data_IF_301871387159
#
_entry.id   IF_301871387159
#
_cell.length_a   1.000
_cell.length_b   1.000
_cell.length_c   1.000
_cell.angle_alpha   90.00
_cell.angle_beta   90.00
_cell.angle_gamma   90.00
#
_symmetry.space_group_name_H-M   'P 1'
#
loop_
_entity.id
_entity.type
_entity.pdbx_description
1 polymer ?
#
# COMPACT_ATOMS: atom_id res chain seq x y z
N UNK A 1 2.82 16.63 -2.12
CA UNK A 1 3.21 15.89 -0.81
C UNK A 1 2.77 16.00 0.22
N UNK A 2 1.94 17.06 0.61
CA UNK A 2 0.65 17.38 2.05
C UNK A 2 0.04 16.26 1.92
N UNK A 3 -0.69 16.03 1.01
CA UNK A 3 -1.82 14.62 0.52
C UNK A 3 -1.32 13.32 1.24
N UNK A 4 0.08 12.96 1.07
CA UNK A 4 0.47 11.39 1.59
C UNK A 4 0.46 11.79 2.86
N UNK A 5 0.71 12.78 4.19
CA UNK A 5 0.76 12.48 5.49
C UNK A 5 -0.83 12.89 5.93
N UNK A 6 -1.72 13.11 5.19
CA UNK A 6 -3.02 13.28 5.29
C UNK A 6 -3.63 11.92 5.24
N UNK A 7 -3.59 11.42 3.96
CA UNK A 7 -3.71 10.10 3.93
C UNK A 7 -3.25 8.97 4.88
N UNK A 8 -2.24 9.28 5.59
CA UNK A 8 -1.57 8.17 7.10
C UNK A 8 -2.14 8.61 8.15
N UNK A 9 -2.30 9.89 8.35
CA UNK A 9 -2.72 10.47 9.63
C UNK A 9 -4.06 11.16 10.16
N UNK A 10 -5.04 11.51 8.94
CA UNK A 10 -6.37 12.21 8.83
C UNK A 10 -5.91 13.46 9.27
N UNK A 11 -5.10 14.37 9.46
CA UNK A 11 -5.15 15.63 10.06
C UNK A 11 -3.70 16.37 8.95
N UNK A 12 -4.48 17.74 8.91
CA UNK A 12 -3.24 18.52 7.77
C UNK A 12 -2.04 19.12 8.57
N UNK A 13 -1.15 18.16 8.16
CA UNK A 13 0.44 18.85 9.23
C UNK A 13 0.58 20.24 8.84
N UNK A 14 0.67 21.15 9.84
CA UNK A 14 1.77 22.32 9.81
C UNK A 14 2.93 22.21 8.72
N UNK A 15 3.84 21.17 9.10
CA UNK A 15 4.91 21.09 8.29
C UNK A 15 4.63 19.82 7.15
N UNK A 16 5.10 20.31 5.89
CA UNK A 16 5.32 19.57 4.86
C UNK A 16 6.00 17.99 4.73
N UNK A 17 5.72 17.15 3.96
CA UNK A 17 6.23 15.65 4.10
C UNK A 17 7.77 15.81 3.82
N UNK A 18 8.21 17.10 2.98
CA UNK A 18 9.63 16.89 2.60
C UNK A 18 10.74 17.26 4.34
N UNK A 19 9.58 18.52 4.81
CA UNK A 19 9.88 18.55 5.89
C UNK A 19 10.50 18.03 6.98
N UNK A 20 9.63 17.48 7.01
CA UNK A 20 9.41 16.44 8.35
C UNK A 20 9.93 15.07 8.12
N UNK A 21 10.51 14.26 6.70
CA UNK A 21 11.64 14.01 6.47
C UNK A 21 13.09 14.32 6.40
N UNK A 22 13.29 15.95 6.10
CA UNK A 22 14.33 16.89 6.50
C UNK A 22 15.36 16.28 8.20
N UNK A 23 13.64 17.21 8.75
CA UNK A 23 13.87 17.13 10.49
C UNK A 23 14.16 15.44 10.71
N UNK A 24 12.91 14.98 10.93
CA UNK A 24 13.06 12.93 11.58
C UNK A 24 14.34 12.55 10.91
N UNK A 25 14.20 12.59 9.83
CA UNK A 25 15.22 11.42 8.87
C UNK A 25 16.14 11.98 7.97
N UNK A 26 17.30 11.92 8.84
CA UNK A 26 18.54 12.38 8.17
C UNK A 26 19.42 11.77 7.23
N UNK A 27 18.75 10.36 7.23
CA UNK A 27 19.04 9.14 6.25
C UNK A 27 19.03 9.70 4.78
N UNK A 28 17.58 10.60 4.33
CA UNK A 28 16.74 10.16 3.32
C UNK A 28 17.41 12.01 2.84
N UNK A 29 17.27 12.02 1.60
CA UNK A 29 17.11 12.66 0.65
C UNK A 29 15.72 13.19 0.01
N UNK A 30 15.41 14.21 -0.53
CA UNK A 30 14.42 14.17 -1.80
C UNK A 30 15.03 14.93 -2.80
N UNK A 31 14.85 14.03 -4.10
CA UNK A 31 15.63 14.34 -5.13
C UNK A 31 14.47 14.40 -5.87
N UNK A 32 13.76 15.52 -6.84
CA UNK A 32 13.08 15.43 -7.87
C UNK A 32 11.31 14.84 -7.37
N UNK A 33 11.36 14.90 -5.98
CA UNK A 33 10.34 14.32 -5.32
C UNK A 33 10.28 13.24 -4.97
N UNK A 34 11.17 11.95 -5.30
CA UNK A 34 11.62 10.92 -4.93
C UNK A 34 12.49 10.89 -3.71
N UNK A 35 11.63 10.05 -2.19
CA UNK A 35 13.30 10.09 -1.67
C UNK A 35 13.69 8.65 -1.67
N UNK A 36 14.83 9.40 -1.17
CA UNK A 36 16.07 8.38 -1.61
C UNK A 36 17.21 8.54 -0.44
N UNK A 37 17.52 7.42 -0.07
CA UNK A 37 19.02 7.49 0.71
C UNK A 37 19.59 8.44 0.20
N UNK A 38 20.53 9.00 1.44
CA UNK A 38 21.81 10.25 1.31
C UNK A 38 22.81 9.34 0.40
N UNK A 39 23.10 8.37 0.71
CA UNK A 39 24.12 7.26 0.53
C UNK A 39 23.92 6.12 0.07
N UNK A 40 24.01 5.57 -1.49
CA UNK A 40 23.24 4.07 -1.77
C UNK A 40 23.33 3.21 -0.61
N UNK A 41 24.97 2.89 0.07
CA UNK A 41 25.10 1.95 0.74
C UNK A 41 24.47 1.85 1.99
N UNK A 42 23.85 3.09 2.52
CA UNK A 42 23.01 3.11 3.44
C UNK A 42 21.53 1.64 3.08
N UNK A 43 21.25 2.30 2.13
CA UNK A 43 20.15 1.25 1.31
C UNK A 43 20.20 -0.09 1.56
N UNK A 44 21.58 -0.84 1.22
CA UNK A 44 21.97 -2.28 1.35
C UNK A 44 22.27 -2.33 2.67
N UNK A 45 22.75 -1.11 3.73
CA UNK A 45 23.03 -1.85 5.45
C UNK A 45 21.70 -2.19 6.22
N UNK A 46 20.68 -1.56 5.30
CA UNK A 46 19.07 -2.07 6.08
C UNK A 46 18.81 -3.50 6.44
N UNK A 47 18.26 -4.15 7.30
CA UNK A 47 18.17 -5.17 7.36
C UNK A 47 16.86 -5.54 6.82
N UNK A 48 16.24 -6.27 5.85
CA UNK A 48 14.86 -7.32 5.83
C UNK A 48 14.91 -7.43 6.96
N UNK A 49 12.89 -7.16 7.51
CA UNK A 49 12.58 -7.37 8.02
C UNK A 49 11.71 -9.13 7.76
N UNK A 50 12.78 -9.92 8.79
CA UNK A 50 12.20 -11.18 8.71
C UNK A 50 11.15 -11.35 8.88
N UNK A 51 10.24 -12.17 8.03
CA UNK A 51 8.61 -12.74 8.41
C UNK A 51 8.91 -14.05 9.78
N UNK A 52 8.97 -13.35 10.55
CA UNK A 52 8.66 -13.93 11.89
C UNK A 52 6.73 -14.45 11.60
N UNK A 53 6.44 -15.48 11.25
CA UNK A 53 5.26 -16.06 11.16
C UNK A 53 4.04 -16.28 12.94
N UNK A 54 4.65 -15.86 13.58
CA UNK A 54 3.76 -15.75 15.34
C UNK A 54 5.10 -14.29 16.12
N UNK A 55 4.14 -13.92 16.90
CA UNK A 55 4.38 -13.42 17.88
C UNK A 55 5.73 -13.65 18.87
N UNK A 56 5.60 -15.09 18.89
CA UNK A 56 6.32 -15.64 19.66
C UNK A 56 7.90 -16.08 18.53
N UNK A 57 7.60 -16.16 17.39
CA UNK A 57 9.07 -16.10 16.55
C UNK A 57 9.69 -14.85 16.68
N UNK A 58 8.75 -13.66 16.10
CA UNK A 58 9.29 -12.33 16.30
C UNK A 58 10.50 -12.35 17.91
N UNK A 59 10.04 -12.94 19.00
CA UNK A 59 11.41 -12.67 20.24
C UNK A 59 12.44 -13.53 19.61
N UNK A 60 12.23 -14.60 18.91
CA UNK A 60 13.32 -15.68 18.33
C UNK A 60 13.87 -14.86 17.29
N UNK A 61 13.63 -13.92 16.31
CA UNK A 61 14.05 -13.29 15.47
C UNK A 61 15.11 -12.64 15.87
N UNK A 62 14.61 -11.68 17.17
CA UNK A 62 15.37 -10.48 17.95
C UNK A 62 16.36 -11.32 18.48
N UNK A 63 16.40 -12.50 18.85
CA UNK A 63 17.80 -13.26 19.27
C UNK A 63 18.50 -13.37 17.90
N UNK A 64 18.36 -14.28 16.73
CA UNK A 64 18.61 -14.44 15.20
C UNK A 64 19.66 -13.24 14.98
N UNK A 65 18.74 -12.38 15.09
CA UNK A 65 19.49 -11.03 14.44
C UNK A 65 20.38 -10.37 15.65
N UNK A 66 20.98 -10.95 16.73
CA UNK A 66 21.89 -10.76 17.51
C UNK A 66 23.34 -11.45 17.19
N UNK A 67 23.18 -12.47 16.48
CA UNK A 67 24.36 -12.56 15.46
C UNK A 67 25.66 -11.87 15.97
N UNK A 68 25.23 -9.91 15.53
CA UNK A 68 25.91 -9.58 15.37
C UNK A 68 26.61 -8.45 16.54
N UNK A 69 25.24 -9.31 17.77
CA UNK A 69 25.46 -8.68 19.07
C UNK A 69 26.11 -9.30 20.51
N UNK A 70 27.09 -8.23 20.65
CA UNK A 70 27.45 -8.59 21.94
C UNK A 70 26.96 -8.78 23.05
N UNK A 71 26.79 -10.52 23.37
CA UNK A 71 25.94 -10.93 24.52
C UNK A 71 26.60 -10.28 25.59
N UNK A 72 25.55 -10.40 26.89
CA UNK A 72 25.94 -10.08 27.90
C UNK A 72 27.50 -10.78 28.81
N UNK A 73 27.34 -11.88 28.30
CA UNK A 73 28.40 -12.88 28.82
C UNK A 73 29.78 -12.35 28.36
N UNK A 74 29.82 -12.43 26.89
CA UNK A 74 31.25 -11.55 25.58
C UNK A 74 31.68 -10.44 26.89
N UNK A 75 30.61 -9.48 26.81
CA UNK A 75 30.56 -8.40 27.56
C UNK A 75 31.88 -8.24 28.97
N UNK A 76 30.77 -9.65 29.51
CA UNK A 76 31.28 -9.84 30.97
C UNK A 76 32.90 -10.39 30.86
N UNK A 77 33.11 -10.75 30.13
CA UNK A 77 34.59 -11.70 29.64
C UNK A 77 35.31 -10.50 29.18
N UNK A 78 35.02 -9.73 28.16
CA UNK A 78 35.55 -8.15 28.00
C UNK A 78 35.97 -7.64 29.32
N UNK A 79 34.95 -7.04 29.95
CA UNK A 79 34.88 -6.60 31.49
C UNK A 79 36.29 -6.90 32.10
N UNK A 80 36.44 -8.02 32.73
CA UNK A 80 36.68 -8.96 33.26
C UNK A 80 38.46 -8.81 33.03
N UNK A 81 38.62 -9.57 31.55
CA UNK A 81 39.80 -9.47 30.76
C UNK A 81 40.46 -7.86 31.13
N UNK A 82 39.61 -6.82 30.58
CA UNK A 82 40.77 -5.38 30.58
C UNK A 82 41.14 -4.85 32.52
N UNK A 83 39.74 -5.71 32.93
CA UNK A 83 39.68 -4.87 34.50
C UNK A 83 41.12 -5.74 35.29
N UNK A 84 41.49 -6.91 34.46
CA UNK A 84 42.42 -7.90 34.94
C UNK A 84 44.22 -7.37 34.52
N UNK A 85 43.91 -7.08 33.44
CA UNK A 85 45.38 -6.49 32.59
C UNK A 85 45.57 -5.33 32.73
N UNK A 86 44.60 -4.44 32.46
CA UNK A 86 44.89 -2.78 33.12
C UNK A 86 45.03 -2.19 34.04
N UNK A 87 45.97 -1.18 34.35
CA UNK A 87 45.59 -0.56 35.62
C UNK A 87 44.35 0.09 35.69
N UNK A 88 43.04 0.10 37.00
CA UNK A 88 42.29 0.84 36.87
C UNK A 88 41.75 2.20 37.06
N UNK A 89 43.22 2.82 36.62
CA UNK A 89 43.09 4.15 36.28
C UNK A 89 42.78 4.08 34.96
N UNK A 90 43.63 3.08 33.75
CA UNK A 90 42.88 3.04 32.47
C UNK A 90 42.08 2.64 31.91
N UNK A 91 41.29 1.46 33.20
CA UNK A 91 40.28 0.91 32.47
C UNK A 91 39.36 1.98 32.92
N UNK A 92 39.26 2.98 33.85
CA UNK A 92 37.97 4.09 33.99
C UNK A 92 38.06 5.19 32.73
N UNK A 93 39.45 5.61 32.55
CA UNK A 93 39.52 6.28 31.01
C UNK A 93 38.82 6.21 30.14
N UNK A 94 38.60 4.54 29.70
CA UNK A 94 38.25 4.15 28.35
C UNK A 94 36.81 4.32 28.20
N UNK A 95 36.17 4.37 29.76
CA UNK A 95 34.28 4.90 29.78
C UNK A 95 33.36 3.74 28.79
N UNK A 96 34.16 2.24 28.79
CA UNK A 96 33.61 1.16 28.38
C UNK A 96 31.89 0.75 28.70
N UNK A 97 32.48 1.12 30.19
CA UNK A 97 30.68 1.03 30.98
C UNK A 97 29.73 1.89 30.54
N UNK A 98 30.07 2.95 30.20
CA UNK A 98 29.41 4.32 29.94
C UNK A 98 29.26 3.82 28.42
N UNK A 99 30.01 3.94 27.68
CA UNK A 99 29.89 3.74 26.22
C UNK A 99 29.09 2.09 25.79
N UNK A 100 28.99 0.98 27.17
CA UNK A 100 28.00 -0.18 26.69
C UNK A 100 26.22 0.16 26.62
N UNK A 101 26.19 1.28 28.03
CA UNK A 101 24.82 1.19 28.47
C UNK A 101 24.47 2.48 27.52
N UNK A 102 25.03 3.14 26.55
CA UNK A 102 24.52 3.95 25.19
C UNK A 102 24.60 3.18 24.11
N UNK A 103 25.11 2.28 23.99
CA UNK A 103 24.88 1.51 23.15
C UNK A 103 23.69 0.29 23.57
N UNK A 104 23.46 0.47 24.17
CA UNK A 104 21.90 -0.53 25.05
C UNK A 104 21.09 0.75 24.61
N UNK A 105 21.06 1.92 24.84
CA UNK A 105 19.77 3.02 24.81
C UNK A 105 19.70 3.13 23.23
N UNK A 106 21.06 3.05 22.11
CA UNK A 106 20.72 3.22 21.19
C UNK A 106 19.96 1.50 20.33
N UNK A 107 19.91 0.95 21.05
CA UNK A 107 19.35 -0.49 20.81
C UNK A 107 17.51 -0.56 20.56
N UNK A 108 17.34 0.37 22.10
CA UNK A 108 15.81 0.90 22.14
C UNK A 108 15.57 1.83 21.48
N UNK A 109 16.19 2.41 20.14
CA UNK A 109 15.82 3.49 19.01
C UNK A 109 14.89 2.54 17.67
N UNK A 110 14.23 2.58 17.61
CA UNK A 110 13.20 2.17 16.67
C UNK A 110 14.26 1.66 15.17
N UNK A 111 14.58 0.41 15.14
CA UNK A 111 15.33 -0.18 14.20
C UNK A 111 14.53 -0.17 13.23
N UNK A 112 15.30 0.68 11.86
CA UNK A 112 14.79 0.56 10.46
C UNK A 112 14.85 -0.80 10.20
N UNK A 113 13.81 -1.60 9.13
CA UNK A 113 13.81 -2.78 7.99
C UNK A 113 13.60 -1.95 6.84
N UNK A 114 13.82 -2.95 6.07
CA UNK A 114 13.26 -3.13 4.84
C UNK A 114 11.55 -3.78 5.01
N UNK A 115 11.03 -3.60 4.37
CA UNK A 115 9.71 -4.82 4.00
C UNK A 115 9.85 -5.80 2.88
N UNK A 116 9.40 -7.14 3.16
CA UNK A 116 9.86 -7.71 2.07
C UNK A 116 9.18 -7.19 0.60
N UNK A 117 9.45 -7.71 -0.30
CA UNK A 117 8.74 -7.21 -1.69
C UNK A 117 7.30 -7.31 -1.68
N UNK A 118 7.12 -8.52 -1.55
CA UNK A 118 5.58 -9.02 -1.35
C UNK A 118 4.72 -7.83 -0.06
N UNK A 119 5.13 -7.77 0.96
CA UNK A 119 4.26 -6.85 1.87
C UNK A 119 4.77 -5.53 1.41
N UNK A 120 5.42 -5.02 0.94
CA UNK A 120 5.61 -3.81 0.28
C UNK A 120 4.44 -3.76 -1.07
N UNK A 121 4.48 -4.19 -1.77
CA UNK A 121 3.26 -4.48 -3.06
C UNK A 121 2.21 -4.61 -2.01
N UNK A 122 2.18 -5.18 -1.14
CA UNK A 122 0.75 -5.37 -0.64
C UNK A 122 0.26 -3.86 0.37
N UNK A 123 1.03 -3.20 0.60
CA UNK A 123 0.83 -2.20 1.15
C UNK A 123 0.90 -1.32 0.36
N UNK A 124 1.27 -0.91 -0.71
CA UNK A 124 1.34 -0.14 -1.92
C UNK A 124 -0.42 -0.26 -2.20
N UNK A 125 -0.71 -1.32 -2.54
CA UNK A 125 -1.93 -1.90 -3.14
C UNK A 125 -2.90 -1.32 -2.23
N UNK A 126 -3.02 -2.34 -0.86
CA UNK A 126 -4.25 -1.45 0.08
C UNK A 126 -3.76 0.20 0.70
N UNK A 127 -3.19 0.86 0.07
CA UNK A 127 -3.03 2.43 0.30
C UNK A 127 -3.45 2.94 -0.85
N UNK A 128 -3.64 2.56 -2.17
CA UNK A 128 -4.19 3.02 -3.50
C UNK A 128 -5.91 2.55 -3.33
N UNK A 129 -6.38 1.33 -2.55
CA UNK A 129 -7.32 0.86 -2.25
C UNK A 129 -8.57 1.87 -1.47
N UNK A 130 -7.37 2.16 -0.66
CA UNK A 130 -8.14 3.06 0.07
C UNK A 130 -8.14 4.51 0.08
N UNK A 131 -7.35 4.95 -0.95
CA UNK A 131 -7.43 6.28 -1.89
C UNK A 131 -8.33 6.38 -2.52
N UNK A 132 -8.65 5.38 -3.44
CA UNK A 132 -9.50 5.24 -4.26
C UNK A 132 -11.09 4.52 -3.85
N UNK A 133 -11.44 4.32 -2.47
CA UNK A 133 -12.72 4.09 -1.29
C UNK A 133 -13.27 4.69 -0.50
N UNK A 134 -12.28 5.51 -0.42
CA UNK A 134 -12.92 6.49 1.14
C UNK A 134 -12.60 7.80 0.58
N UNK A 135 -13.72 8.44 0.80
CA UNK A 135 -13.76 9.95 0.80
C UNK A 135 -12.43 10.78 1.18
N UNK A 136 -11.23 10.42 0.37
CA UNK A 136 -10.11 11.52 0.46
C UNK A 136 -10.40 12.89 -0.73
N UNK A 137 -9.75 14.13 -0.35
CA UNK A 137 -9.60 15.07 -0.97
C UNK A 137 -9.10 14.38 -2.67
N UNK A 138 -10.04 14.25 -3.67
CA UNK A 138 -9.92 14.31 -5.13
C UNK A 138 -9.19 14.67 -5.79
N UNK A 139 -8.07 15.83 -5.85
CA UNK A 139 -7.62 16.43 -6.13
C UNK A 139 -5.96 15.87 -6.26
N UNK A 140 -5.81 15.45 -4.97
CA UNK A 140 -4.75 14.78 -4.69
C UNK A 140 -4.04 13.91 -5.99
N UNK A 141 -2.74 14.36 -6.25
CA UNK A 141 -1.87 13.58 -7.38
C UNK A 141 -1.75 11.98 -6.77
N UNK A 142 -2.16 11.48 -5.52
CA UNK A 142 -2.12 10.27 -4.67
C UNK A 142 -3.33 9.52 -5.48
N UNK A 143 -4.56 10.21 -5.78
CA UNK A 143 -5.61 9.41 -6.09
C UNK A 143 -5.42 9.39 -7.73
N UNK A 144 -4.59 10.16 -8.36
CA UNK A 144 -4.02 10.01 -9.89
C UNK A 144 -2.76 8.37 -9.92
N UNK A 145 -2.15 8.69 -8.73
CA UNK A 145 -1.13 7.38 -8.36
C UNK A 145 -1.85 6.43 -8.09
N UNK A 146 -3.09 5.88 -7.63
CA UNK A 146 -3.69 5.25 -7.10
C UNK A 146 -4.00 4.29 -8.06
N UNK A 147 -5.47 5.17 -9.25
CA UNK A 147 -5.50 5.05 -10.04
C UNK A 147 -4.97 4.07 -11.41
N UNK A 148 -3.41 4.59 -11.67
CA UNK A 148 -2.68 4.36 -12.45
C UNK A 148 -1.54 2.78 -11.71
N UNK A 149 -2.05 2.78 -10.61
CA UNK A 149 -0.61 1.54 -10.19
C UNK A 149 -1.24 0.30 -8.88
N UNK A 150 -2.72 0.84 -9.06
CA UNK A 150 -3.22 -0.19 -7.99
C UNK A 150 -3.13 -1.75 -8.85
N UNK A 151 -3.58 -2.06 -9.93
CA UNK A 151 -3.29 -2.98 -10.74
C UNK A 151 -1.84 -3.67 -10.61
N UNK A 152 -0.95 -3.13 -10.95
CA UNK A 152 0.50 -3.34 -11.15
C UNK A 152 0.65 -3.98 -9.83
N UNK A 153 0.12 -3.05 -8.47
CA UNK A 153 0.23 -3.20 -7.29
C UNK A 153 0.15 -4.92 -6.52
N UNK A 154 -1.45 -4.88 -7.09
CA UNK A 154 -1.92 -6.14 -6.70
C UNK A 154 -1.83 -7.38 -7.57
N UNK A 155 -0.50 -7.45 -9.03
CA UNK A 155 -0.31 -8.23 -9.69
C UNK A 155 1.17 -8.46 -9.21
N UNK A 156 1.79 -7.76 -8.30
CA UNK A 156 2.97 -8.13 -7.73
C UNK A 156 3.12 -8.75 -6.78
N UNK A 157 1.71 -8.77 -5.98
CA UNK A 157 1.78 -9.89 -4.67
C UNK A 157 1.02 -11.32 -4.71
N UNK A 158 2.18 -12.04 -4.42
CA UNK A 158 1.83 -13.26 -4.15
C UNK A 158 0.58 -13.23 -2.74
N UNK A 159 -0.58 -13.95 -2.89
CA UNK A 159 -1.19 -13.81 -2.13
C UNK A 159 -0.94 -15.12 -0.68
N UNK A 160 -0.50 -16.01 -1.48
CA UNK A 160 -0.27 -17.16 -0.59
C UNK A 160 1.17 -17.14 0.28
N UNK A 161 1.29 -15.66 0.72
CA UNK A 161 2.78 -15.53 1.12
C UNK A 161 1.91 -14.14 1.81
N UNK A 162 0.83 -13.36 1.69
CA UNK A 162 0.34 -12.10 2.65
C UNK A 162 -0.46 -13.46 3.83
N UNK A 163 0.64 -13.08 5.12
CA UNK A 163 -0.84 -13.05 6.49
C UNK A 163 -2.14 -13.07 6.18
N UNK A 164 -2.82 -14.13 7.01
CA UNK A 164 -4.78 -14.15 7.05
C UNK A 164 -5.05 -12.48 7.20
N UNK A 165 -4.53 -12.07 8.09
CA UNK A 165 -5.29 -11.08 8.78
C UNK A 165 -4.83 -10.02 8.54
N UNK A 166 -3.78 -9.48 7.69
CA UNK A 166 -3.76 -8.48 6.42
C UNK A 166 -4.61 -8.66 5.22
N UNK A 167 -4.40 -10.07 4.56
CA UNK A 167 -5.64 -9.92 3.95
C UNK A 167 -7.08 -9.38 3.84
N UNK A 168 -7.54 -9.48 5.11
CA UNK A 168 -8.81 -9.45 5.29
C UNK A 168 -9.47 -8.16 5.41
N UNK A 169 -8.08 -7.17 5.44
CA UNK A 169 -8.41 -5.93 5.17
C UNK A 169 -8.35 -5.25 3.79
N UNK A 170 -8.83 -6.48 2.76
CA UNK A 170 -8.70 -5.68 1.58
C UNK A 170 -10.36 -6.53 1.03
N UNK A 171 -10.97 -7.14 0.94
CA UNK A 171 -12.06 -7.34 0.65
C UNK A 171 -13.11 -5.91 0.84
N UNK A 172 -13.40 -5.65 1.94
CA UNK A 172 -14.11 -4.17 2.19
C UNK A 172 -13.77 -2.86 1.07
N UNK A 173 -12.33 -2.63 1.23
CA UNK A 173 -12.23 -1.81 -0.05
C UNK A 173 -12.70 -2.10 -1.28
N UNK A 174 -12.04 -3.24 -2.00
CA UNK A 174 -12.25 -4.32 -2.58
C UNK A 174 -13.90 -3.57 -3.48
N UNK A 175 -14.76 -4.70 -2.35
CA UNK A 175 -16.06 -4.56 -2.41
C UNK A 175 -16.73 -2.91 -3.12
N UNK A 176 -16.05 -1.98 -1.84
CA UNK A 176 -16.68 -0.58 -1.83
C UNK A 176 -16.11 0.48 -3.52
N UNK A 177 -14.52 -0.18 -3.92
CA UNK A 177 -14.59 0.07 -5.11
C UNK A 177 -15.41 0.24 -6.27
N UNK A 178 -15.85 -1.23 -6.33
CA UNK A 178 -16.70 -1.75 -7.36
C UNK A 178 -18.77 -1.22 -7.10
N UNK A 179 -18.56 -1.14 -6.00
CA UNK A 179 -20.06 -1.18 -5.56
C UNK A 179 -20.81 0.32 -4.90
N UNK A 180 -19.70 0.72 -5.19
CA UNK A 180 -20.58 1.87 -3.77
C UNK A 180 -19.86 3.33 -5.13
N UNK A 181 -21.14 4.37 -5.09
CA UNK A 181 -21.30 5.21 -6.36
C UNK A 181 -19.83 6.19 -5.91
N UNK A 182 -19.57 6.57 -4.62
CA UNK A 182 -18.50 7.38 -4.39
C UNK A 182 -17.35 6.97 -4.98
N UNK A 183 -17.10 5.71 -4.34
CA UNK A 183 -15.79 5.15 -4.64
C UNK A 183 -15.47 5.26 -6.15
N UNK A 184 -16.69 4.75 -7.02
CA UNK A 184 -16.77 4.55 -8.06
C UNK A 184 -17.03 6.02 -9.28
N UNK A 185 -17.12 7.16 -8.92
CA UNK A 185 -16.99 8.23 -9.50
C UNK A 185 -15.21 8.78 -9.03
N UNK A 186 -15.00 8.40 -7.94
CA UNK A 186 -13.27 8.17 -7.64
C UNK A 186 -12.62 7.52 -8.33
N UNK A 187 -12.73 6.22 -8.59
CA UNK A 187 -11.94 5.48 -9.76
C UNK A 187 -12.18 5.83 -10.69
N UNK A 188 -13.45 6.47 -11.47
CA UNK A 188 -13.58 6.95 -13.11
C UNK A 188 -13.02 8.41 -13.22
N UNK A 189 -13.05 9.12 -11.65
CA UNK A 189 -12.98 10.79 -11.54
C UNK A 189 -13.66 11.80 -12.33
N UNK A 190 -15.37 10.53 -12.02
CA UNK A 190 -16.51 11.59 -12.30
C UNK A 190 -16.57 13.10 -11.90
N UNK A 191 -15.94 12.92 -10.56
CA UNK A 191 -16.48 14.13 -10.38
C UNK A 191 -15.65 15.27 -9.88
N UNK A 192 -14.62 15.47 -10.99
CA UNK A 192 -13.65 16.71 -11.01
C UNK A 192 -14.84 17.54 -11.68
N UNK A 193 -14.78 19.06 -11.18
CA UNK A 193 -15.06 20.12 -12.38
C UNK A 193 -15.01 20.74 -13.77
N UNK A 194 -13.42 20.05 -13.97
CA UNK A 194 -12.79 19.80 -15.03
C UNK A 194 -13.35 18.36 -15.96
N UNK A 195 -13.36 17.56 -15.32
CA UNK A 195 -13.64 16.05 -15.72
C UNK A 195 -11.95 15.06 -15.80
N UNK A 196 -11.66 14.04 -16.24
CA UNK A 196 -10.24 13.17 -16.26
C UNK A 196 -10.05 13.83 -17.54
N UNK A 197 -8.82 14.38 -17.36
CA UNK A 197 -7.59 14.16 -18.89
C UNK A 197 -7.53 12.89 -19.80
N UNK A 198 -7.40 13.48 -20.90
CA UNK A 198 -7.65 12.04 -21.58
C UNK A 198 -6.49 11.02 -21.21
N UNK A 199 -5.19 11.29 -20.86
CA UNK A 199 -4.13 10.05 -20.43
C UNK A 199 -4.85 9.35 -18.73
N UNK A 200 -5.32 10.17 -17.63
CA UNK A 200 -5.84 9.80 -16.79
C UNK A 200 -7.60 8.72 -17.42
N UNK A 201 -8.46 9.32 -18.38
CA UNK A 201 -9.46 8.14 -19.26
C UNK A 201 -8.71 6.93 -19.77
N UNK A 202 -7.53 7.03 -20.34
CA UNK A 202 -6.56 6.04 -21.24
C UNK A 202 -6.45 4.68 -20.04
N UNK A 203 -5.68 5.51 -18.93
CA UNK A 203 -5.70 5.08 -17.84
C UNK A 203 -6.70 3.98 -17.24
N UNK A 204 -7.52 4.64 -16.75
CA UNK A 204 -8.62 3.99 -16.20
C UNK A 204 -9.38 3.06 -17.31
N UNK A 205 -9.67 3.22 -18.60
CA UNK A 205 -10.32 2.33 -19.68
C UNK A 205 -9.25 0.97 -19.60
N UNK A 206 -7.72 1.68 -19.73
CA UNK A 206 -7.27 0.50 -19.36
C UNK A 206 -6.99 -0.67 -17.83
N UNK A 207 -7.42 -0.15 -16.89
CA UNK A 207 -7.63 -0.75 -15.59
C UNK A 207 -8.84 -1.66 -16.05
N UNK A 208 -9.96 -1.38 -16.46
CA UNK A 208 -11.37 -1.93 -16.39
C UNK A 208 -11.65 -2.88 -17.84
N UNK A 209 -10.79 -2.37 -18.75
CA UNK A 209 -10.59 -3.12 -19.97
C UNK A 209 -9.73 -3.97 -20.37
N UNK A 210 -8.61 -4.03 -19.40
CA UNK A 210 -7.63 -4.95 -19.93
C UNK A 210 -8.37 -6.52 -19.31
N UNK A 211 -8.26 -7.21 -20.07
CA UNK A 211 -9.07 -8.99 -19.16
C UNK A 211 -8.09 -9.45 -18.14
N UNK A 212 -6.48 -9.14 -18.11
CA UNK A 212 -5.70 -9.61 -17.48
C UNK A 212 -5.92 -8.74 -16.11
N UNK A 213 -6.11 -7.03 -15.60
CA UNK A 213 -6.19 -6.45 -15.28
C UNK A 213 -7.63 -6.99 -13.88
N UNK A 214 -8.40 -7.50 -15.02
CA UNK A 214 -9.66 -7.77 -14.25
C UNK A 214 -9.85 -9.44 -13.67
N UNK A 215 -8.88 -9.97 -14.56
CA UNK A 215 -8.53 -11.47 -13.78
C UNK A 215 -7.85 -11.00 -12.75
N UNK A 216 -7.15 -10.49 -12.14
CA UNK A 216 -6.41 -9.68 -11.05
C UNK A 216 -7.44 -9.60 -9.71
N UNK A 217 -8.36 -8.82 -10.51
CA UNK A 217 -9.49 -7.75 -9.02
C UNK A 217 -10.21 -9.28 -8.85
N UNK A 218 -10.58 -10.07 -9.74
CA UNK A 218 -11.42 -11.39 -9.74
C UNK A 218 -10.62 -12.37 -8.78
N UNK A 219 -9.33 -12.69 -9.07
CA UNK A 219 -8.71 -13.25 -8.16
C UNK A 219 -8.75 -13.22 -6.78
N UNK A 220 -8.77 -11.63 -6.38
CA UNK A 220 -8.43 -11.04 -5.05
C UNK A 220 -9.71 -11.60 -4.31
N UNK A 221 -11.07 -11.05 -5.47
CA UNK A 221 -12.68 -11.28 -4.96
C UNK A 221 -12.47 -12.77 -4.33
N UNK A 222 -11.87 -13.88 -5.15
CA UNK A 222 -11.84 -15.13 -5.20
C UNK A 222 -11.39 -15.78 -3.77
N UNK A 223 -10.20 -14.85 -3.35
CA UNK A 223 -9.63 -15.67 -1.74
C UNK A 223 -9.91 -15.42 -0.52
N UNK A 224 -10.66 -16.37 -0.43
CA UNK A 224 -11.27 -16.76 1.09
C UNK A 224 -10.92 -15.81 2.14
N UNK A 225 -9.44 -15.65 2.33
CA UNK A 225 -8.98 -14.84 3.23
C UNK A 225 -9.56 -13.41 3.26
N UNK A 226 -9.41 -12.65 1.96
CA UNK A 226 -9.46 -11.41 1.36
C UNK A 226 -11.31 -11.40 1.51
N UNK A 227 -12.19 -12.10 1.74
CA UNK A 227 -13.40 -11.58 1.70
C UNK A 227 -14.09 -12.35 3.18
N UNK A 228 -13.05 -12.62 3.67
CA UNK A 228 -13.60 -13.13 5.19
C UNK A 228 -14.37 -12.21 5.75
N UNK A 229 -14.26 -10.61 5.98
CA UNK A 229 -14.63 -9.40 6.59
C UNK A 229 -15.24 -8.41 5.88
N UNK A 230 -15.99 -9.12 5.20
CA UNK A 230 -17.20 -8.43 4.16
C UNK A 230 -18.40 -8.71 5.20
N UNK A 231 -19.40 -7.86 4.50
CA UNK A 231 -20.94 -7.98 5.09
C UNK A 231 -21.63 -8.98 4.34
N UNK A 232 -22.79 -9.47 4.99
CA UNK A 232 -23.27 -10.61 3.60
C UNK A 232 -24.42 -9.81 2.17
N UNK A 233 -24.32 -8.29 2.79
CA UNK A 233 -24.72 -7.87 1.45
C UNK A 233 -23.42 -7.68 0.27
N UNK A 234 -22.37 -7.52 0.69
CA UNK A 234 -20.96 -7.50 0.26
C UNK A 234 -20.80 -9.38 -0.49
N UNK A 235 -21.08 -10.37 0.08
CA UNK A 235 -21.00 -11.29 -0.26
C UNK A 235 -21.74 -12.04 -0.84
N UNK A 236 -22.94 -11.43 -1.03
CA UNK A 236 -24.00 -11.89 -2.14
C UNK A 236 -23.44 -11.14 -3.54
N UNK A 237 -23.17 -10.43 -3.51
CA UNK A 237 -22.92 -9.12 -4.61
C UNK A 237 -21.49 -9.47 -5.30
N UNK A 238 -20.09 -10.13 -3.97
CA UNK A 238 -19.13 -11.05 -5.18
C UNK A 238 -19.60 -12.19 -5.57
N UNK A 239 -20.67 -12.89 -5.34
CA UNK A 239 -21.44 -13.81 -6.34
C UNK A 239 -21.47 -13.85 -7.47
N UNK A 240 -21.84 -12.50 -8.20
CA UNK A 240 -22.07 -12.34 -9.43
C UNK A 240 -20.60 -12.37 -9.99
N UNK A 241 -19.77 -11.29 -9.52
CA UNK A 241 -18.16 -11.06 -10.50
C UNK A 241 -17.60 -12.64 -10.21
N UNK A 242 -17.74 -13.61 -9.28
CA UNK A 242 -16.89 -14.80 -8.80
C UNK A 242 -17.08 -15.78 -9.01
N UNK A 243 -18.60 -16.28 -9.15
CA UNK A 243 -19.14 -17.22 -9.78
C UNK A 243 -20.38 -17.17 -10.97
N UNK A 244 -20.56 -16.55 -11.08
CA UNK A 244 -21.63 -16.32 -11.97
C UNK A 244 -21.57 -15.35 -13.57
N UNK A 245 -21.85 -14.13 -13.37
CA UNK A 245 -21.38 -13.04 -14.38
C UNK A 245 -20.03 -12.62 -15.22
N UNK A 246 -18.97 -12.87 -14.08
CA UNK A 246 -17.62 -12.59 -14.05
C UNK A 246 -17.46 -11.50 -14.73
N UNK A 247 -16.82 -11.00 -15.24
CA UNK A 247 -16.13 -9.29 -15.44
C UNK A 247 -17.66 -8.49 -15.69
N UNK A 248 -18.58 -9.11 -16.09
CA UNK A 248 -19.83 -8.20 -16.31
C UNK A 248 -20.58 -7.87 -14.88
N UNK A 249 -20.65 -8.59 -14.20
CA UNK A 249 -21.68 -8.02 -12.88
C UNK A 249 -20.53 -7.89 -12.37
N UNK A 250 -18.87 -7.68 -12.41
CA UNK A 250 -17.73 -6.59 -11.56
C UNK A 250 -17.68 -4.96 -12.20
N UNK A 251 -17.89 -5.01 -13.68
CA UNK A 251 -18.21 -3.39 -14.46
C UNK A 251 -19.78 -3.00 -14.50
N UNK A 252 -20.60 -3.73 -14.03
CA UNK A 252 -21.97 -3.24 -14.37
C UNK A 252 -22.57 -2.21 -13.62
N UNK A 253 -21.77 -1.93 -12.32
CA UNK A 253 -22.23 -0.71 -11.41
C UNK A 253 -21.01 0.08 -11.99
N UNK A 254 -19.88 0.43 -12.03
CA UNK A 254 -19.52 1.10 -13.04
C UNK A 254 -20.02 1.82 -14.25
N UNK A 255 -20.68 1.16 -14.97
CA UNK A 255 -21.80 1.33 -16.33
C UNK A 255 -22.96 2.38 -15.79
N UNK A 256 -23.66 1.68 -15.25
CA UNK A 256 -25.00 2.15 -14.66
C UNK A 256 -24.36 4.07 -13.97
N UNK A 257 -23.44 3.62 -13.20
CA UNK A 257 -23.26 5.14 -12.52
C UNK A 257 -22.82 6.19 -13.54
N UNK A 258 -22.45 5.64 -14.66
CA UNK A 258 -21.97 6.52 -15.98
C UNK A 258 -23.07 6.88 -16.39
N UNK A 259 -23.81 5.81 -16.86
CA UNK A 259 -25.13 6.17 -17.33
C UNK A 259 -25.92 6.87 -16.25
N UNK A 260 -26.37 6.86 -14.83
CA UNK A 260 -27.10 7.80 -14.63
C UNK A 260 -26.49 9.49 -14.46
N UNK A 261 -25.11 9.54 -14.45
CA UNK A 261 -24.69 10.68 -14.48
C UNK A 261 -24.82 11.58 -16.14
N UNK A 262 -24.46 10.55 -17.04
CA UNK A 262 -25.17 11.53 -18.42
C UNK A 262 -26.81 11.64 -18.62
N UNK A 263 -27.59 11.26 -17.88
CA UNK A 263 -29.44 11.04 -17.83
C UNK A 263 -29.60 11.70 -16.51
N UNK A 264 -29.31 11.81 -15.78
CA UNK A 264 -30.01 12.61 -14.26
C UNK A 264 -28.84 13.70 -14.00
N UNK A 265 -27.96 13.92 -14.19
CA UNK A 265 -27.01 14.73 -13.23
C UNK A 265 -26.45 16.03 -14.12
N UNK A 266 -26.18 17.04 -13.80
CA UNK A 266 -25.20 18.46 -14.17
C UNK A 266 -24.26 17.84 -14.80
N UNK A 267 -24.18 17.56 -15.82
CA UNK A 267 -22.35 17.28 -16.48
C UNK A 267 -21.37 18.11 -17.70
N UNK A 268 -20.49 18.06 -17.79
CA UNK A 268 -19.81 19.07 -18.58
C UNK A 268 -19.51 18.12 -19.96
N UNK A 269 -19.07 19.06 -20.70
CA UNK A 269 -18.11 18.36 -22.07
C UNK A 269 -17.11 17.51 -21.73
N UNK A 270 -16.13 17.56 -21.25
CA UNK A 270 -15.42 16.20 -20.63
C UNK A 270 -15.84 15.04 -20.53
N UNK A 271 -16.92 14.92 -19.68
CA UNK A 271 -17.57 13.99 -18.93
C UNK A 271 -18.28 13.40 -19.94
N UNK A 272 -18.56 13.44 -20.90
CA UNK A 272 -19.84 13.35 -21.95
C UNK A 272 -18.78 12.54 -23.14
N UNK A 273 -17.63 12.83 -23.25
CA UNK A 273 -16.39 12.23 -23.88
C UNK A 273 -15.84 10.81 -23.11
N UNK A 274 -15.92 11.23 -22.13
CA UNK A 274 -15.84 9.61 -20.91
C UNK A 274 -16.28 8.98 -21.34
N UNK A 275 -18.23 9.40 -21.22
CA UNK A 275 -19.18 8.57 -21.19
C UNK A 275 -19.19 7.79 -22.14
N UNK A 276 -19.51 8.58 -23.08
CA UNK A 276 -18.68 8.17 -25.15
C UNK A 276 -17.96 6.86 -25.17
N UNK A 277 -16.51 7.16 -24.47
CA UNK A 277 -15.91 5.70 -24.36
C UNK A 277 -16.08 5.14 -23.83
N UNK A 278 -16.55 4.74 -22.62
CA UNK A 278 -16.64 3.63 -21.09
C UNK A 278 -17.88 3.20 -21.79
N UNK A 279 -19.20 3.73 -22.17
CA UNK A 279 -20.29 2.71 -22.06
C UNK A 279 -20.36 1.59 -23.48
N UNK A 280 -19.83 2.27 -24.85
CA UNK A 280 -19.78 1.20 -25.46
C UNK A 280 -18.68 0.43 -25.57
N UNK A 281 -17.55 0.63 -24.82
CA UNK A 281 -16.47 -0.36 -24.33
C UNK A 281 -17.11 -1.65 -23.78
N UNK A 282 -18.00 -1.03 -22.36
CA UNK A 282 -18.83 -1.56 -21.69
C UNK A 282 -19.60 -3.16 -22.86
N UNK A 283 -20.06 -2.00 -23.37
CA UNK A 283 -21.48 -2.94 -24.19
C UNK A 283 -20.61 -4.17 -25.36
N UNK A 284 -19.57 -3.70 -26.03
CA UNK A 284 -18.96 -4.74 -26.35
C UNK A 284 -18.35 -5.59 -25.77
N UNK A 285 -17.52 -5.06 -24.85
CA UNK A 285 -17.68 -6.50 -23.91
C UNK A 285 -18.48 -7.43 -23.43
N UNK A 286 -19.51 -6.72 -22.76
CA UNK A 286 -20.49 -7.71 -22.51
C UNK A 286 -21.16 -8.23 -23.81
N UNK A 287 -21.32 -7.65 -25.15
CA UNK A 287 -22.11 -8.03 -26.35
C UNK A 287 -21.14 -9.46 -26.57
N UNK A 288 -19.74 -9.46 -26.98
CA UNK A 288 -19.02 -10.44 -27.54
C UNK A 288 -18.76 -12.08 -26.49
N UNK A 289 -19.23 -11.54 -25.34
CA UNK A 289 -19.68 -13.07 -24.12
C UNK A 289 -20.96 -13.57 -24.71
N UNK A 290 -22.00 -13.04 -25.71
CA UNK A 290 -23.39 -13.80 -26.13
C UNK A 290 -22.96 -14.42 -27.50
N UNK A 291 -21.83 -13.86 -28.39
CA UNK A 291 -21.68 -14.32 -29.52
C UNK A 291 -20.52 -15.96 -29.50
N UNK A 292 -20.31 -16.25 -28.02
CA UNK A 292 -19.46 -17.29 -28.15
C UNK A 292 -20.09 -18.66 -27.73
N UNK A 293 -21.06 -18.32 -27.24
CA UNK A 293 -22.09 -19.37 -26.72
C UNK A 293 -22.67 -20.44 -28.18
#
# INVERSE_FOLDING_TARGET
MTAALYAKVGDLSLLTLPDKIKYKYTLLKITKGEVQFWADEVGDAIPMKCRSQSKAEEAEDEQLQSAGAVSPGEMAMVKHFLSTVCPQETYHKLEIDQFYEQKKQIRHKEQIHKDDPNTEEAKMALSCLRLLAEEVDQQSDLVSYARSNLVEHLSAVNLSLVQVDYKTTFGPYLVSLFSIDSSIDTLLNNNGLSGPSPDERRRVCQLLFNDASMDIILQWLNDEAVILNVNDEARGWITGPVRTEGRRALLMPAAMRMARHLVHEQHFVPFIKHASEFLPGFLDKVSCLFSSS
#
